data_IF_606052734378
#
_entry.id   IF_606052734378
#
_cell.length_a   1.000
_cell.length_b   1.000
_cell.length_c   1.000
_cell.angle_alpha   90.00
_cell.angle_beta   90.00
_cell.angle_gamma   90.00
#
_symmetry.space_group_name_H-M   'P 1'
#
loop_
_entity.id
_entity.type
_entity.pdbx_description
1 polymer ?
#
# COMPACT_ATOMS: atom_id res chain seq x y z
N UNK A 1 -28.18 12.13 8.63
CA UNK A 1 -27.23 13.12 8.05
C UNK A 1 -27.50 13.10 6.52
N UNK A 2 -27.93 14.25 6.13
CA UNK A 2 -28.08 14.04 4.50
C UNK A 2 -26.86 13.37 3.78
N UNK A 3 -26.28 12.47 3.01
CA UNK A 3 -25.17 12.43 2.37
C UNK A 3 -25.61 13.08 1.02
N UNK A 4 -24.83 14.05 0.11
CA UNK A 4 -24.67 14.30 -0.71
C UNK A 4 -24.69 13.38 -1.64
N UNK A 5 -25.43 13.15 -2.60
CA UNK A 5 -25.00 11.94 -3.67
C UNK A 5 -23.72 12.35 -4.74
N UNK A 6 -23.13 10.71 -4.81
CA UNK A 6 -22.10 11.43 -5.60
C UNK A 6 -22.42 10.94 -7.41
N UNK A 7 -21.79 11.77 -8.55
CA UNK A 7 -22.46 12.00 -9.78
C UNK A 7 -21.23 11.61 -10.59
N UNK A 8 -21.32 10.21 -10.94
CA UNK A 8 -20.16 10.41 -11.69
C UNK A 8 -20.23 9.69 -13.25
N UNK A 9 -19.19 10.20 -14.14
CA UNK A 9 -19.19 9.71 -15.34
C UNK A 9 -18.46 8.36 -15.63
N UNK A 10 -19.69 7.45 -15.92
CA UNK A 10 -18.96 5.96 -16.09
C UNK A 10 -18.99 5.79 -17.50
N UNK A 11 -17.92 4.78 -18.21
CA UNK A 11 -17.50 4.61 -19.58
C UNK A 11 -18.61 3.75 -19.83
N UNK A 12 -19.38 3.69 -20.92
CA UNK A 12 -20.27 2.60 -21.62
C UNK A 12 -19.84 2.37 -22.93
N UNK A 13 -19.84 0.60 -23.12
CA UNK A 13 -19.31 0.41 -24.34
C UNK A 13 -20.23 0.53 -25.69
N UNK A 14 -21.26 0.90 -25.42
CA UNK A 14 -22.59 1.39 -26.46
C UNK A 14 -22.50 2.79 -26.58
N UNK A 15 -22.53 3.53 -25.60
CA UNK A 15 -22.38 5.22 -25.61
C UNK A 15 -21.81 5.73 -25.23
N UNK A 16 -20.81 5.73 -25.36
CA UNK A 16 -19.39 6.44 -24.59
C UNK A 16 -19.34 6.58 -23.32
N UNK A 17 -19.97 7.13 -22.33
CA UNK A 17 -20.51 7.86 -21.56
C UNK A 17 -21.64 8.01 -20.77
N UNK A 18 -21.77 6.94 -19.86
CA UNK A 18 -23.18 7.35 -18.68
C UNK A 18 -22.65 8.25 -17.39
N UNK A 19 -24.20 9.25 -16.80
CA UNK A 19 -24.08 9.34 -15.91
C UNK A 19 -24.40 8.55 -14.32
N UNK A 20 -23.82 8.37 -13.78
CA UNK A 20 -24.54 7.18 -12.65
C UNK A 20 -24.42 7.85 -11.18
N UNK A 21 -25.53 7.59 -10.29
CA UNK A 21 -25.51 8.47 -9.01
C UNK A 21 -24.89 7.04 -7.89
N UNK A 22 -24.20 7.36 -6.93
CA UNK A 22 -23.67 6.63 -6.05
C UNK A 22 -24.28 7.77 -4.47
N UNK A 23 -24.54 6.69 -3.72
CA UNK A 23 -25.07 7.14 -2.54
C UNK A 23 -24.55 5.96 -1.54
N UNK A 24 -24.42 6.46 -0.17
CA UNK A 24 -24.23 5.73 0.62
C UNK A 24 -25.83 4.84 1.27
N UNK A 25 -25.53 4.04 1.31
CA UNK A 25 -26.78 3.32 2.21
C UNK A 25 -27.22 3.62 3.75
N UNK A 26 -28.38 4.47 4.63
CA UNK A 26 -28.71 4.85 5.64
C UNK A 26 -28.05 3.98 6.72
N UNK A 27 -27.99 2.75 5.98
CA UNK A 27 -27.49 1.67 7.19
C UNK A 27 -25.59 1.49 7.13
N UNK A 28 -25.10 2.42 5.92
CA UNK A 28 -23.86 2.15 5.94
C UNK A 28 -22.78 1.71 7.62
N UNK A 29 -23.21 3.08 8.26
CA UNK A 29 -22.06 2.19 9.47
C UNK A 29 -22.45 1.16 10.08
N UNK A 30 -23.63 0.72 10.55
CA UNK A 30 -24.68 -0.44 11.21
C UNK A 30 -23.80 -1.77 10.38
N UNK A 31 -24.07 -1.62 9.12
CA UNK A 31 -23.77 -2.77 8.13
C UNK A 31 -21.94 -3.08 8.16
N UNK A 32 -21.62 -2.08 8.27
CA UNK A 32 -20.20 -2.43 8.53
C UNK A 32 -19.15 -2.24 9.63
N UNK A 33 -20.56 -2.37 10.79
CA UNK A 33 -19.83 -1.82 12.43
C UNK A 33 -18.82 -0.74 12.05
N UNK A 34 -19.01 0.43 11.87
CA UNK A 34 -18.16 1.24 11.75
C UNK A 34 -19.04 2.75 12.33
N UNK A 35 -18.07 3.35 13.29
CA UNK A 35 -18.63 4.83 14.25
C UNK A 35 -18.30 6.14 13.03
N UNK A 36 -19.71 6.61 13.10
CA UNK A 36 -19.65 8.10 12.58
C UNK A 36 -18.29 9.21 12.43
N UNK A 37 -17.76 8.77 13.83
CA UNK A 37 -16.86 9.36 14.21
C UNK A 37 -15.37 9.11 13.01
N UNK A 38 -15.44 7.92 12.60
CA UNK A 38 -14.32 7.74 11.36
C UNK A 38 -14.48 8.64 10.43
N UNK A 39 -16.20 8.90 10.10
CA UNK A 39 -16.41 9.69 8.71
C UNK A 39 -15.96 11.05 9.13
N UNK A 40 -15.98 11.96 10.21
CA UNK A 40 -15.35 12.76 10.15
C UNK A 40 -14.07 12.60 10.55
N UNK A 41 -13.42 11.92 11.09
CA UNK A 41 -11.97 11.91 11.60
C UNK A 41 -11.38 11.80 9.75
N UNK A 42 -11.60 10.64 9.24
CA UNK A 42 -11.17 10.40 7.25
C UNK A 42 -11.54 11.72 6.62
N UNK A 43 -12.96 12.41 6.61
CA UNK A 43 -12.70 13.64 5.85
C UNK A 43 -12.34 14.87 5.94
N UNK A 44 -12.66 15.73 7.40
CA UNK A 44 -12.19 16.46 7.70
C UNK A 44 -10.84 17.08 7.45
N UNK A 45 -9.52 16.19 7.88
CA UNK A 45 -8.45 16.30 8.37
C UNK A 45 -7.55 16.11 7.02
N UNK A 46 -8.10 15.09 5.74
CA UNK A 46 -7.09 14.50 5.07
C UNK A 46 -7.68 14.38 3.59
N UNK A 47 -8.57 14.46 3.47
CA UNK A 47 -8.91 13.57 2.32
C UNK A 47 -10.04 14.14 1.38
N UNK A 48 -10.68 15.53 1.06
CA UNK A 48 -11.57 16.61 0.03
C UNK A 48 -11.81 15.70 -0.79
N UNK A 49 -10.68 15.18 -1.85
CA UNK A 49 -10.17 15.11 -3.09
C UNK A 49 -11.01 13.12 -3.44
N UNK A 50 -11.00 12.50 -2.16
CA UNK A 50 -11.39 11.26 -2.70
C UNK A 50 -12.70 11.31 -3.49
N UNK A 51 -13.81 12.18 -3.20
CA UNK A 51 -14.84 11.99 -4.21
C UNK A 51 -15.04 12.29 -5.57
N UNK A 52 -13.54 13.03 -5.89
CA UNK A 52 -13.62 13.26 -7.04
C UNK A 52 -12.52 12.82 -7.77
N UNK A 53 -11.79 11.78 -7.48
CA UNK A 53 -10.42 10.98 -8.12
C UNK A 53 -11.28 10.33 -8.96
N UNK A 54 -10.84 9.93 -9.83
CA UNK A 54 -10.86 8.95 -11.17
C UNK A 54 -10.36 7.58 -10.27
N UNK A 55 -9.48 7.68 -9.72
CA UNK A 55 -9.10 6.27 -9.03
C UNK A 55 -8.37 6.39 -7.54
N UNK A 56 -8.45 5.55 -6.96
CA UNK A 56 -7.64 5.67 -5.36
C UNK A 56 -6.49 5.14 -5.12
N UNK A 57 -5.62 5.42 -4.64
CA UNK A 57 -4.59 4.52 -4.26
C UNK A 57 -4.44 4.81 -2.79
N UNK A 58 -4.82 3.87 -1.96
CA UNK A 58 -5.16 3.86 -0.31
C UNK A 58 -3.09 3.43 -0.51
N UNK A 59 -2.76 4.05 0.74
CA UNK A 59 -0.93 3.99 1.32
C UNK A 59 -0.95 4.20 2.99
N UNK A 60 -0.46 2.93 3.50
CA UNK A 60 -0.51 2.70 5.05
C UNK A 60 0.03 4.34 5.93
N UNK A 61 0.97 4.88 5.37
CA UNK A 61 1.73 5.68 6.10
C UNK A 61 2.35 7.30 4.80
N UNK A 62 2.48 8.27 5.03
CA UNK A 62 2.70 9.14 4.41
C UNK A 62 4.37 9.15 3.33
N UNK A 63 5.15 8.24 4.28
CA UNK A 63 6.29 7.91 3.46
C UNK A 63 6.16 7.10 2.17
N UNK A 64 4.81 5.81 2.20
CA UNK A 64 4.47 5.28 0.97
C UNK A 64 3.92 6.46 0.26
N UNK A 65 3.26 6.94 0.65
CA UNK A 65 2.39 8.39 -0.52
C UNK A 65 3.30 8.82 -1.49
N UNK A 66 4.97 9.54 -0.32
CA UNK A 66 5.83 10.20 -0.74
C UNK A 66 6.69 9.10 -1.92
N UNK A 67 7.10 7.85 -2.01
CA UNK A 67 7.83 7.10 -2.51
C UNK A 67 6.23 6.72 -3.80
N UNK A 68 4.55 6.44 -3.47
CA UNK A 68 4.02 6.43 -4.68
C UNK A 68 4.15 7.55 -5.55
N UNK A 69 4.25 8.72 -4.90
CA UNK A 69 4.73 9.46 -5.82
C UNK A 69 5.87 9.60 -6.62
N UNK A 70 6.82 9.48 -6.08
CA UNK A 70 8.32 9.86 -6.77
C UNK A 70 8.27 8.42 -7.86
N UNK A 71 7.89 7.40 -7.83
CA UNK A 71 7.66 6.08 -8.54
C UNK A 71 6.64 6.86 -9.64
N UNK A 72 5.83 7.74 -9.17
CA UNK A 72 5.01 8.08 -11.05
C UNK A 72 5.68 9.06 -11.44
N UNK A 73 6.30 9.67 -10.90
CA UNK A 73 7.64 10.95 -11.36
C UNK A 73 8.70 10.19 -12.18
N UNK A 74 8.77 9.10 -11.31
CA UNK A 74 10.08 7.96 -12.90
C UNK A 74 9.32 7.54 -13.53
N UNK A 75 8.41 7.32 -14.36
CA UNK A 75 7.53 7.11 -15.14
C UNK A 75 6.99 8.10 -16.05
N UNK A 76 7.11 9.85 -15.34
CA UNK A 76 6.49 10.49 -16.16
C UNK A 76 5.06 10.75 -16.38
N UNK A 77 4.68 10.31 -14.99
CA UNK A 77 3.27 10.06 -14.65
C UNK A 77 2.69 11.12 -13.66
N UNK A 78 1.77 11.76 -14.39
CA UNK A 78 1.34 13.00 -13.37
C UNK A 78 -0.24 12.56 -12.71
N UNK A 79 -0.07 12.58 -11.79
CA UNK A 79 -1.25 11.93 -10.59
C UNK A 79 -2.71 12.99 -11.10
N UNK A 80 -2.26 14.18 -10.47
CA UNK A 80 -3.25 14.93 -10.77
C UNK A 80 -4.02 15.12 -11.85
N UNK A 81 -3.19 15.23 -13.13
CA UNK A 81 -3.96 15.29 -14.69
C UNK A 81 -4.90 13.97 -14.55
N UNK A 82 -4.22 12.68 -14.11
CA UNK A 82 -5.18 11.64 -14.19
C UNK A 82 -6.41 11.66 -13.30
N UNK A 83 -6.20 12.67 -12.55
CA UNK A 83 -7.23 12.16 -11.10
C UNK A 83 -6.88 11.43 -10.34
N UNK A 84 -5.35 10.75 -9.96
CA UNK A 84 -5.30 9.73 -9.31
C UNK A 84 -5.14 10.67 -7.96
N UNK A 85 -6.08 9.78 -6.87
CA UNK A 85 -6.08 10.71 -5.47
C UNK A 85 -4.81 9.57 -4.58
N UNK A 86 -4.09 10.27 -3.74
CA UNK A 86 -2.90 8.85 -3.05
C UNK A 86 -3.57 9.33 -1.23
N UNK A 87 -4.16 8.37 -0.96
CA UNK A 87 -4.80 8.63 0.36
C UNK A 87 -3.98 7.88 1.01
N UNK A 88 -3.83 8.92 2.51
CA UNK A 88 -2.73 8.28 3.88
C UNK A 88 -3.87 7.93 4.74
N UNK A 89 -3.66 6.77 4.64
CA UNK A 89 -5.14 5.92 5.91
C UNK A 89 -4.11 6.18 7.36
N UNK A 90 -3.48 6.47 7.52
CA UNK A 90 -2.59 6.61 8.84
C UNK A 90 -2.44 5.43 9.73
N UNK A 91 -2.20 4.31 8.95
CA UNK A 91 -2.48 3.29 10.37
C UNK A 91 -3.46 2.41 9.56
N UNK A 92 -2.98 1.23 9.65
CA UNK A 92 -3.87 -0.27 9.34
C UNK A 92 -5.37 0.19 10.28
N UNK A 93 -5.58 0.09 11.02
CA UNK A 93 -6.41 0.36 12.38
C UNK A 93 -7.65 1.20 11.33
N UNK A 94 -7.18 2.31 10.50
CA UNK A 94 -8.29 2.88 9.86
C UNK A 94 -8.59 2.77 8.48
N UNK A 95 -8.39 1.71 8.17
CA UNK A 95 -8.69 0.78 6.40
C UNK A 95 -10.05 0.83 6.31
N UNK A 96 -11.05 0.18 7.44
CA UNK A 96 -12.11 -0.60 7.11
C UNK A 96 -13.18 0.84 6.48
N UNK A 97 -13.62 1.88 7.18
CA UNK A 97 -14.16 3.02 6.84
C UNK A 97 -13.88 3.20 5.17
N UNK A 98 -12.76 3.66 5.01
CA UNK A 98 -12.36 4.37 3.64
C UNK A 98 -12.12 3.40 2.58
N UNK A 99 -12.74 2.28 2.86
CA UNK A 99 -12.30 0.36 2.15
C UNK A 99 -13.38 0.38 1.52
N UNK A 100 -14.50 0.05 2.38
CA UNK A 100 -16.11 0.25 2.44
C UNK A 100 -16.87 1.42 1.54
N UNK A 101 -16.17 2.60 2.52
CA UNK A 101 -16.74 3.74 1.10
C UNK A 101 -16.69 3.44 -0.30
N UNK A 102 -15.00 3.20 -0.77
CA UNK A 102 -14.78 3.09 -2.28
C UNK A 102 -15.78 2.18 -3.00
N UNK A 103 -16.24 1.04 -2.31
CA UNK A 103 -16.70 -0.12 -2.91
C UNK A 103 -18.53 -0.19 -2.92
N UNK A 104 -18.62 0.65 -1.58
CA UNK A 104 -20.41 0.99 -2.24
C UNK A 104 -20.78 2.19 -3.37
N UNK A 105 -19.68 2.72 -3.44
CA UNK A 105 -19.50 4.21 -4.08
C UNK A 105 -18.71 3.56 -6.13
N UNK A 106 -18.41 2.19 -5.56
CA UNK A 106 -17.91 1.67 -6.84
C UNK A 106 -16.79 3.07 -7.30
N UNK A 107 -15.88 3.12 -6.51
CA UNK A 107 -15.11 3.87 -7.10
C UNK A 107 -13.44 3.07 -7.27
N UNK A 108 -12.65 2.82 -8.44
CA UNK A 108 -11.78 2.19 -8.67
C UNK A 108 -10.76 2.41 -7.39
N UNK A 109 -10.11 1.56 -6.98
CA UNK A 109 -9.20 1.50 -6.23
C UNK A 109 -7.58 0.20 -6.28
N UNK A 110 -7.04 0.91 -5.49
CA UNK A 110 -5.59 -0.06 -5.29
C UNK A 110 -5.63 0.14 -3.48
N UNK A 111 -5.13 -0.66 -2.84
CA UNK A 111 -4.64 -1.09 -1.70
C UNK A 111 -3.18 -1.71 -1.53
N UNK A 112 -2.43 -0.52 -0.50
CA UNK A 112 -0.80 -0.92 -0.80
C UNK A 112 -0.95 -0.99 0.70
N UNK A 113 -0.38 -2.35 1.65
CA UNK A 113 -0.39 -3.07 2.17
C UNK A 113 1.20 -3.52 2.97
N UNK A 114 1.32 -3.68 4.01
CA UNK A 114 2.44 -4.27 4.60
C UNK A 114 2.49 -5.53 5.12
N UNK A 115 3.24 -6.60 4.92
CA UNK A 115 3.12 -7.85 4.94
C UNK A 115 2.51 -8.44 6.82
N UNK A 116 2.79 -7.42 7.41
CA UNK A 116 2.55 -7.58 9.14
C UNK A 116 0.95 -7.36 9.04
N UNK A 117 0.51 -6.52 8.20
CA UNK A 117 -1.22 -6.24 8.21
C UNK A 117 -1.60 -7.47 7.87
N UNK A 118 -1.20 -9.12 7.36
CA UNK A 118 -1.90 -9.98 6.91
C UNK A 118 -1.30 -10.99 8.03
N UNK A 119 -0.22 -10.96 8.37
CA UNK A 119 0.52 -12.38 9.05
C UNK A 119 1.32 -11.71 10.36
N UNK A 120 1.13 -11.95 11.83
CA UNK A 120 2.33 -11.45 12.91
C UNK A 120 3.08 -11.71 12.80
N UNK A 121 4.09 -10.38 12.74
CA UNK A 121 6.12 -11.07 13.50
C UNK A 121 5.55 -11.88 14.39
N UNK A 122 6.93 -12.42 14.42
CA UNK A 122 6.76 -13.78 15.45
C UNK A 122 6.96 -13.34 16.72
N UNK A 123 8.18 -11.83 17.13
CA UNK A 123 8.28 -10.97 18.26
C UNK A 123 9.25 -9.60 17.22
N UNK A 124 8.58 -8.73 17.18
CA UNK A 124 9.26 -7.48 16.60
C UNK A 124 10.83 -7.49 17.48
N UNK A 125 10.65 -7.29 19.05
CA UNK A 125 12.26 -6.53 19.67
C UNK A 125 12.73 -7.74 20.13
N UNK A 126 12.75 -8.89 19.90
CA UNK A 126 13.57 -10.01 19.87
C UNK A 126 14.72 -9.97 18.70
N UNK A 127 15.72 -9.91 18.89
CA UNK A 127 16.82 -10.26 17.72
C UNK A 127 17.09 -12.26 17.31
N UNK A 128 16.24 -12.41 18.30
CA UNK A 128 16.14 -13.78 18.18
C UNK A 128 15.03 -14.01 16.86
N UNK A 129 14.23 -13.55 17.05
CA UNK A 129 13.20 -13.06 15.86
C UNK A 129 13.28 -12.68 14.74
N UNK A 130 14.63 -12.12 14.38
CA UNK A 130 15.09 -11.51 13.13
C UNK A 130 15.81 -12.87 12.20
N UNK A 131 15.94 -12.99 11.23
CA UNK A 131 16.96 -13.45 10.43
C UNK A 131 18.75 -13.10 10.51
N UNK A 132 19.92 -13.64 9.72
CA UNK A 132 20.85 -13.27 9.95
C UNK A 132 20.94 -12.10 9.01
N UNK A 133 20.16 -11.60 8.49
CA UNK A 133 19.95 -10.31 7.86
C UNK A 133 19.69 -9.21 8.27
N UNK A 134 18.76 -9.41 9.54
CA UNK A 134 17.93 -8.57 10.14
C UNK A 134 16.64 -8.71 9.96
N UNK A 135 15.98 -9.11 8.81
CA UNK A 135 14.66 -9.39 8.36
C UNK A 135 13.50 -9.64 9.70
N UNK A 136 12.60 -9.45 9.96
CA UNK A 136 12.10 -9.77 10.74
C UNK A 136 11.39 -11.18 10.04
N UNK A 137 10.75 -12.07 11.32
CA UNK A 137 10.20 -13.27 11.22
C UNK A 137 8.67 -13.30 11.56
N UNK A 138 7.61 -14.40 10.38
CA UNK A 138 6.23 -13.74 10.83
C UNK A 138 6.03 -15.48 10.91
N UNK A 139 4.66 -15.31 11.59
CA UNK A 139 4.15 -16.61 12.01
C UNK A 139 3.25 -16.60 10.64
N UNK A 140 2.86 -17.56 10.00
CA UNK A 140 2.09 -18.13 8.81
C UNK A 140 0.58 -18.21 9.41
N UNK A 141 0.16 -17.65 9.54
CA UNK A 141 -1.46 -17.80 9.69
C UNK A 141 -1.94 -16.12 9.96
N UNK A 142 -2.86 -15.76 9.18
CA UNK A 142 -3.60 -14.97 9.25
C UNK A 142 -3.83 -14.45 10.83
N UNK A 143 -3.91 -12.76 11.10
CA UNK A 143 -4.26 -11.97 11.87
C UNK A 143 -5.97 -12.09 11.96
N UNK A 144 -5.95 -11.97 13.37
CA UNK A 144 -7.56 -11.67 13.98
C UNK A 144 -7.70 -10.17 13.70
N UNK A 145 -9.02 -10.20 13.21
CA UNK A 145 -9.71 -8.79 13.04
C UNK A 145 -9.43 -7.79 12.08
N UNK A 146 -8.83 -8.53 10.69
CA UNK A 146 -8.32 -8.15 9.83
C UNK A 146 -10.03 -7.92 8.32
N UNK A 147 -9.56 -7.47 7.41
CA UNK A 147 -10.84 -6.97 6.56
C UNK A 147 -10.51 -8.37 5.88
N UNK A 148 -9.67 -9.62 6.03
CA UNK A 148 -9.72 -10.28 5.25
C UNK A 148 -10.64 -11.00 4.41
N UNK A 149 -11.92 -11.69 4.81
CA UNK A 149 -12.90 -11.89 4.09
C UNK A 149 -13.46 -10.92 2.83
N UNK A 150 -13.26 -9.27 3.51
CA UNK A 150 -13.48 -8.47 2.51
C UNK A 150 -12.37 -8.17 1.60
N UNK A 151 -11.58 -8.17 1.76
CA UNK A 151 -10.46 -7.88 0.87
C UNK A 151 -10.32 -9.09 -0.15
N UNK A 152 -9.78 -10.36 0.30
CA UNK A 152 -10.16 -11.70 -0.57
C UNK A 152 -11.14 -12.30 -0.35
N UNK A 153 -12.53 -12.39 -0.91
CA UNK A 153 -13.51 -13.26 -0.53
C UNK A 153 -13.26 -14.56 -0.52
N UNK A 154 -12.42 -15.53 -1.53
CA UNK A 154 -12.68 -16.70 -2.09
C UNK A 154 -11.96 -17.19 -0.87
N UNK A 155 -12.01 -18.20 0.15
CA UNK A 155 -11.46 -18.86 1.34
C UNK A 155 -9.94 -19.67 0.52
N UNK A 156 -9.86 -19.82 -0.88
CA UNK A 156 -9.00 -20.96 -1.24
C UNK A 156 -8.09 -19.91 -1.96
N UNK A 157 -8.04 -18.75 -2.16
CA UNK A 157 -7.46 -17.78 -2.70
C UNK A 157 -6.72 -17.45 -1.30
N UNK A 158 -7.13 -17.05 -0.14
CA UNK A 158 -6.87 -16.88 1.06
C UNK A 158 -5.58 -17.98 1.47
N UNK A 159 -5.97 -19.04 1.33
CA UNK A 159 -5.12 -20.20 1.82
C UNK A 159 -3.63 -20.03 1.03
N UNK A 160 -4.48 -20.25 -0.94
CA UNK A 160 -3.02 -19.33 -1.46
C UNK A 160 -2.11 -18.62 -1.34
N UNK A 161 -2.72 -17.76 -1.10
CA UNK A 161 -2.14 -16.40 -0.52
C UNK A 161 -0.92 -16.49 0.47
N UNK A 162 -1.83 -17.12 1.99
CA UNK A 162 -0.50 -17.63 2.77
C UNK A 162 0.57 -18.54 2.56
N UNK A 163 0.25 -18.97 1.40
CA UNK A 163 1.33 -19.84 1.43
C UNK A 163 2.34 -19.24 0.50
N UNK A 164 1.80 -18.73 -0.63
CA UNK A 164 2.50 -17.65 -1.21
C UNK A 164 3.46 -16.54 -0.46
N UNK A 165 2.71 -16.29 0.61
CA UNK A 165 3.70 -15.41 1.52
C UNK A 165 4.58 -15.89 2.32
N UNK A 166 5.06 -17.00 1.97
CA UNK A 166 5.61 -17.75 3.37
C UNK A 166 6.68 -18.31 1.93
N UNK A 167 6.39 -18.36 1.01
CA UNK A 167 7.21 -19.17 -0.21
C UNK A 167 7.86 -18.32 -1.18
N UNK A 168 7.11 -17.24 -1.71
CA UNK A 168 6.96 -16.65 -2.79
C UNK A 168 6.83 -15.33 -2.96
N UNK A 169 6.63 -14.32 -2.57
CA UNK A 169 6.56 -13.19 -2.65
C UNK A 169 5.97 -12.53 -4.17
N UNK A 170 6.57 -12.76 -4.71
CA UNK A 170 6.56 -12.75 -6.15
C UNK A 170 5.10 -13.10 -6.74
N UNK A 171 5.26 -14.47 -6.50
CA UNK A 171 3.68 -15.32 -6.55
C UNK A 171 2.41 -14.52 -6.00
N UNK A 172 2.45 -14.04 -4.43
CA UNK A 172 1.98 -13.75 -3.78
C UNK A 172 1.15 -12.74 -4.06
N UNK A 173 2.20 -11.86 -4.86
CA UNK A 173 1.86 -10.39 -5.82
C UNK A 173 1.16 -10.75 -6.69
N UNK A 174 1.61 -11.59 -8.02
CA UNK A 174 0.18 -11.77 -8.84
C UNK A 174 -1.11 -12.77 -8.07
N UNK A 175 -1.13 -13.25 -7.26
CA UNK A 175 -2.25 -13.93 -6.80
C UNK A 175 -3.19 -12.98 -6.24
N UNK A 176 -2.86 -11.73 -5.87
CA UNK A 176 -3.80 -10.77 -5.03
C UNK A 176 -3.89 -9.65 -5.87
N UNK A 177 -3.68 -9.39 -6.82
CA UNK A 177 -3.51 -8.46 -8.03
C UNK A 177 -5.01 -8.44 -8.58
N UNK A 178 -5.90 -9.44 -8.68
CA UNK A 178 -7.25 -9.56 -8.81
C UNK A 178 -8.09 -8.43 -7.66
N UNK A 179 -7.75 -9.24 -6.95
CA UNK A 179 -8.49 -7.99 -5.42
C UNK A 179 -8.01 -6.52 -5.29
N UNK A 180 -6.99 -6.45 -6.21
CA UNK A 180 -6.43 -4.34 -5.93
C UNK A 180 -5.88 -4.27 -4.99
N UNK A 181 -5.04 -5.23 -4.40
CA UNK A 181 -3.95 -5.06 -3.46
C UNK A 181 -2.09 -5.48 -3.78
N UNK A 182 -1.53 -4.24 -3.53
CA UNK A 182 -0.21 -4.80 -3.73
C UNK A 182 0.39 -4.98 -2.18
N UNK A 183 0.86 -6.46 -1.73
CA UNK A 183 1.57 -6.67 -0.25
C UNK A 183 2.70 -6.33 -0.59
N UNK A 184 2.85 -5.64 0.46
CA UNK A 184 4.63 -5.46 0.63
C UNK A 184 5.51 -6.86 0.87
N UNK A 185 6.70 -7.50 0.77
CA UNK A 185 7.33 -8.58 1.15
C UNK A 185 7.18 -8.39 2.81
N UNK A 186 7.62 -6.71 3.63
CA UNK A 186 7.83 -6.84 4.97
C UNK A 186 7.37 -5.32 4.86
N UNK A 187 7.98 -4.62 5.10
CA UNK A 187 7.09 -2.89 4.68
C UNK A 187 8.21 -2.35 4.08
N UNK A 188 7.76 -0.62 3.34
CA UNK A 188 8.94 0.37 2.80
C UNK A 188 9.94 -0.14 2.61
N UNK A 189 10.60 0.37 3.89
CA UNK A 189 12.02 0.77 4.15
C UNK A 189 12.81 -0.61 3.85
N UNK A 190 11.92 -1.54 4.97
CA UNK A 190 12.62 -3.21 5.05
C UNK A 190 12.47 -4.09 3.16
N UNK A 191 11.69 -3.89 2.48
CA UNK A 191 11.58 -4.28 1.42
C UNK A 191 12.70 -3.65 0.29
N UNK A 192 13.30 -2.29 0.44
CA UNK A 192 13.82 -1.34 -0.54
C UNK A 192 15.46 -1.94 -0.29
N UNK A 193 15.48 -2.16 1.28
CA UNK A 193 16.55 -2.78 1.84
C UNK A 193 16.96 -4.21 1.53
N UNK A 194 15.67 -4.59 0.80
CA UNK A 194 16.13 -6.12 0.23
C UNK A 194 16.89 -6.24 -1.13
N UNK A 195 17.18 -4.84 -1.74
CA UNK A 195 18.11 -4.74 -2.91
C UNK A 195 19.60 -4.60 -2.37
N UNK A 196 20.20 -5.13 -2.30
CA UNK A 196 21.90 -4.98 -2.34
C UNK A 196 22.15 -4.03 -2.56
N UNK A 197 21.67 -3.36 -4.01
CA UNK A 197 21.99 -1.86 -4.26
C UNK A 197 21.53 -1.19 -3.15
N UNK A 198 20.31 -0.91 -2.37
CA UNK A 198 19.93 0.52 -1.92
C UNK A 198 20.82 -0.06 -0.49
N UNK A 199 21.00 -1.01 0.04
CA UNK A 199 21.90 -1.43 1.17
C UNK A 199 23.27 -0.66 0.77
N UNK A 200 23.68 -0.57 -0.16
CA UNK A 200 25.05 0.38 -0.75
C UNK A 200 24.88 1.69 -0.46
N UNK A 201 23.73 1.85 -1.10
CA UNK A 201 23.27 3.50 -1.52
C UNK A 201 23.08 4.41 0.02
N UNK A 202 22.29 3.28 0.63
CA UNK A 202 21.80 3.69 2.16
C UNK A 202 22.90 3.83 2.94
N UNK A 203 24.19 2.99 2.83
CA UNK A 203 25.18 3.09 3.95
C UNK A 203 26.27 4.22 3.74
N UNK A 204 26.21 4.87 2.19
CA UNK A 204 26.99 5.95 1.78
C UNK A 204 26.06 7.17 2.08
N UNK A 205 25.25 6.96 2.10
CA UNK A 205 24.26 8.29 2.51
C UNK A 205 24.24 8.63 3.70
N UNK A 206 24.47 7.55 4.49
CA UNK A 206 24.63 7.62 6.25
C UNK A 206 26.20 8.14 6.44
N UNK A 207 27.16 7.90 5.64
CA UNK A 207 28.24 7.78 5.99
C UNK A 207 29.01 6.38 6.99
N UNK A 208 28.43 5.44 6.65
CA UNK A 208 28.66 4.28 7.27
C UNK A 208 29.91 3.35 7.18
N UNK A 209 31.01 3.08 7.73
CA UNK A 209 32.37 1.98 7.39
C UNK A 209 32.12 1.18 7.13
N UNK A 210 32.90 0.71 6.30
CA UNK A 210 32.46 -0.90 5.61
C UNK A 210 32.43 -1.77 6.79
N UNK A 211 32.44 -2.29 8.36
CA UNK A 211 32.38 -3.15 8.44
C UNK A 211 30.61 -2.67 9.28
N UNK A 212 30.22 -1.50 9.15
CA UNK A 212 28.50 -0.92 9.47
C UNK A 212 27.74 -0.90 7.81
N UNK A 213 28.45 -1.35 6.99
CA UNK A 213 27.73 -1.25 5.81
C UNK A 213 27.15 -2.57 5.38
N UNK A 214 25.84 -3.00 6.04
CA UNK A 214 25.22 -4.22 5.91
C UNK A 214 24.12 -3.91 6.27
N UNK A 215 22.60 -4.64 5.65
CA UNK A 215 21.88 -5.11 5.60
C UNK A 215 20.98 -4.70 7.05
N UNK A 216 21.77 -5.99 7.90
CA UNK A 216 21.64 -6.30 9.64
C UNK A 216 21.94 -4.75 10.41
N UNK A 217 22.99 -4.49 10.26
CA UNK A 217 23.21 -2.90 10.92
C UNK A 217 22.12 -2.12 10.53
N UNK A 218 21.95 -1.44 9.13
CA UNK A 218 21.06 -0.74 9.22
C UNK A 218 19.48 -0.57 9.49
N UNK A 219 19.15 -2.01 9.46
CA UNK A 219 17.55 -2.62 9.88
C UNK A 219 17.58 -2.66 11.29
N UNK A 220 18.70 -2.86 12.26
CA UNK A 220 19.06 -2.90 13.62
C UNK A 220 19.01 -1.90 14.50
N UNK A 221 20.37 -0.86 14.02
CA UNK A 221 20.96 -0.09 14.70
C UNK A 221 20.60 1.62 14.00
N UNK A 222 19.96 1.34 12.55
CA UNK A 222 19.77 2.38 11.76
C UNK A 222 18.21 2.85 11.61
N UNK A 223 17.58 1.74 12.14
CA UNK A 223 15.79 2.30 12.19
C UNK A 223 15.42 3.70 11.80
N UNK A 224 15.50 4.59 12.70
CA UNK A 224 15.21 5.96 12.35
C UNK A 224 15.39 6.85 11.59
N UNK A 225 17.09 6.30 10.90
CA UNK A 225 17.60 7.03 9.33
C UNK A 225 16.79 6.26 8.15
N UNK A 226 16.92 4.69 8.01
CA UNK A 226 16.21 4.06 7.25
C UNK A 226 15.00 4.64 6.75
N UNK A 227 14.19 4.85 7.93
CA UNK A 227 12.32 5.34 7.81
C UNK A 227 12.78 6.56 7.63
N UNK A 228 13.57 7.67 6.95
CA UNK A 228 13.63 8.94 6.90
C UNK A 228 13.42 8.95 5.63
N UNK A 229 12.45 9.93 5.27
CA UNK A 229 12.10 9.73 3.59
C UNK A 229 12.89 10.58 2.75
N UNK A 230 13.15 11.73 3.11
CA UNK A 230 15.01 12.01 2.41
C UNK A 230 15.71 10.97 1.98
N UNK A 231 16.14 10.11 2.81
CA UNK A 231 17.33 9.13 2.76
C UNK A 231 16.56 8.10 1.88
N UNK A 232 15.19 7.51 1.98
CA UNK A 232 14.82 6.90 0.87
C UNK A 232 14.54 7.32 -0.16
N UNK A 233 14.19 8.54 -0.83
CA UNK A 233 14.21 8.78 -1.57
C UNK A 233 15.62 8.93 -2.70
N UNK A 234 16.33 9.54 -1.45
CA UNK A 234 17.81 9.74 -2.43
C UNK A 234 18.07 7.98 -2.72
N UNK A 235 18.14 7.03 -2.24
CA UNK A 235 18.73 5.79 -2.70
C UNK A 235 17.50 5.08 -3.91
N UNK A 236 16.36 5.61 -3.87
CA UNK A 236 15.30 5.53 -5.17
C UNK A 236 16.08 6.14 -6.25
N UNK A 237 16.28 7.16 -6.19
CA UNK A 237 16.86 8.33 -7.25
C UNK A 237 17.73 7.82 -7.89
N UNK A 238 18.85 7.66 -7.23
CA UNK A 238 20.62 6.90 -7.10
C UNK A 238 20.45 5.17 -7.93
N UNK A 239 18.98 4.35 -7.90
CA UNK A 239 18.59 2.86 -8.18
C UNK A 239 18.27 2.95 -9.57
N UNK A 240 19.08 1.83 -10.28
CA UNK A 240 18.42 0.97 -11.73
C UNK A 240 17.29 0.72 -11.27
N UNK A 241 15.96 0.94 -12.22
CA UNK A 241 14.85 0.71 -12.12
C UNK A 241 14.67 -1.32 -11.76
N UNK A 242 15.93 -1.54 -12.82
CA UNK A 242 15.91 -3.62 -12.22
C UNK A 242 16.42 -3.70 -10.99
N UNK A 243 16.95 -2.47 -10.09
CA UNK A 243 17.59 -3.48 -8.85
C UNK A 243 16.00 -2.98 -8.13
N UNK A 244 15.13 -2.38 -8.47
CA UNK A 244 14.05 -2.55 -7.24
C UNK A 244 13.28 -3.06 -6.92
N UNK A 245 13.10 -3.32 -5.34
CA UNK A 245 12.37 -4.89 -4.87
C UNK A 245 11.49 -4.83 -5.85
N UNK A 246 10.70 -6.10 -6.21
CA UNK A 246 9.14 -6.71 -6.16
C UNK A 246 7.97 -5.83 -6.05
N UNK A 247 7.92 -5.78 -4.85
CA UNK A 247 6.85 -4.69 -4.63
C UNK A 247 6.57 -3.66 -5.21
N UNK A 248 7.99 -2.62 -5.16
CA UNK A 248 8.54 -1.71 -5.43
C UNK A 248 8.05 -1.12 -7.12
N UNK A 249 8.33 -2.60 -8.06
CA UNK A 249 8.10 -2.81 -9.10
C UNK A 249 6.70 -3.13 -9.65
N UNK A 250 5.93 -3.56 -8.66
CA UNK A 250 4.52 -4.26 -8.90
C UNK A 250 3.62 -2.58 -8.63
N UNK A 251 3.93 -1.86 -7.71
CA UNK A 251 3.03 -0.56 -7.48
C UNK A 251 3.55 -0.05 -9.07
N UNK A 252 4.61 0.48 -9.51
CA UNK A 252 5.37 1.29 -10.87
C UNK A 252 4.36 0.54 -11.95
N UNK A 253 4.40 -0.29 -11.73
CA UNK A 253 3.72 -1.26 -13.06
C UNK A 253 2.11 -1.00 -12.92
N UNK A 254 1.28 -1.41 -11.85
CA UNK A 254 0.21 -0.32 -11.23
C UNK A 254 -0.24 0.81 -11.60
N UNK A 255 0.50 1.68 -11.09
CA UNK A 255 0.21 3.30 -12.14
C UNK A 255 0.37 3.74 -13.20
N UNK A 256 1.36 2.45 -14.29
CA UNK A 256 0.85 2.42 -15.53
C UNK A 256 -0.42 1.58 -16.26
N UNK A 257 -0.64 0.84 -15.60
CA UNK A 257 -1.91 0.30 -15.63
C UNK A 257 -3.17 1.46 -15.61
N UNK A 258 -3.53 1.80 -14.59
CA UNK A 258 -4.19 2.50 -13.95
C UNK A 258 -4.32 3.75 -15.07
N UNK A 259 -3.36 4.28 -15.51
CA UNK A 259 -3.13 5.36 -16.31
C UNK A 259 -3.92 4.92 -17.62
N UNK A 260 -3.78 3.81 -18.51
CA UNK A 260 -3.86 2.89 -19.40
C UNK A 260 -5.49 2.70 -19.02
N UNK A 261 -5.87 2.76 -17.87
CA UNK A 261 -7.32 2.88 -17.89
C UNK A 261 -7.99 3.73 -17.71
N UNK A 262 -8.00 4.65 -17.26
CA UNK A 262 -8.68 6.33 -17.64
C UNK A 262 -9.06 6.96 -18.24
#
# INVERSE_FOLDING_TARGET
MQQSPLVRKIKDEQRGFKSQVFKLKQSFFEDHNLEEFNYYQFHHYRNSDFFFANYIIFAESKNDVEVIKFLAKSKNIDLDLYGISLINIDGIKNLPYPFHVVRNLNLPYTIILDKDYFIPYLNDELDSSRNSQGLPKYRFEFKNGILLNDLIQNQLDQNKFLTFLKSNHSKALDHIDKYNIICMNYNLEMDLLCSNQAVVKMSARLNLNSVQSNRRFLLVERKKAIKNIGNILHVLDQMPIINLPNSYKRIRNKLSSIVSSI
#
